data_IF_916704090329
#
_entry.id   IF_916704090329
#
_cell.length_a   1.000
_cell.length_b   1.000
_cell.length_c   1.000
_cell.angle_alpha   90.00
_cell.angle_beta   90.00
_cell.angle_gamma   90.00
#
_symmetry.space_group_name_H-M   'P 1'
#
loop_
_entity.id
_entity.type
_entity.pdbx_description
1 polymer ?
#
# COMPACT_ATOMS: atom_id res chain seq x y z
N UNK A 1 -12.34 2.10 -7.73
CA UNK A 1 -11.91 0.43 -7.81
C UNK A 1 -12.04 0.52 -6.01
N UNK A 2 -12.38 -0.24 -5.20
CA UNK A 2 -12.25 -0.48 -3.81
C UNK A 2 -11.92 -2.05 -3.61
N UNK A 3 -11.11 -1.83 -2.52
CA UNK A 3 -10.26 -3.75 -2.17
C UNK A 3 -10.82 -3.78 -0.50
N UNK A 4 -11.07 -4.84 -0.33
CA UNK A 4 -11.42 -5.53 1.03
C UNK A 4 -9.63 -5.67 1.77
N UNK A 5 -9.80 -4.76 2.77
CA UNK A 5 -8.22 -5.00 3.75
C UNK A 5 -8.08 -6.17 3.89
N UNK A 6 -9.14 -6.86 4.22
CA UNK A 6 -8.64 -8.39 4.24
C UNK A 6 -8.20 -9.60 3.42
N UNK A 7 -8.20 -9.07 1.96
CA UNK A 7 -7.79 -9.52 0.65
C UNK A 7 -6.31 -9.20 0.30
N UNK A 8 -5.79 -7.87 1.76
CA UNK A 8 -4.84 -7.68 0.75
C UNK A 8 -3.42 -8.40 1.56
N UNK A 9 -2.83 -8.99 0.40
CA UNK A 9 -1.52 -10.16 1.02
C UNK A 9 -0.35 -9.06 1.20
N UNK A 10 0.16 -8.26 0.30
CA UNK A 10 1.40 -7.34 0.74
C UNK A 10 1.01 -5.90 -0.24
N UNK A 11 1.83 -4.60 0.66
CA UNK A 11 2.25 -3.68 0.27
C UNK A 11 3.27 -2.83 -0.06
N UNK A 12 4.13 -2.92 -1.22
CA UNK A 12 5.17 -3.04 -1.39
C UNK A 12 5.17 -1.06 -1.97
N UNK A 13 6.44 -0.32 -1.50
CA UNK A 13 6.49 1.00 -1.89
C UNK A 13 8.04 0.74 -2.61
N UNK A 14 7.81 1.91 -4.08
CA UNK A 14 9.41 1.51 -4.85
C UNK A 14 10.00 3.01 -5.08
N UNK A 15 10.97 3.43 -5.01
CA UNK A 15 11.78 4.58 -4.96
C UNK A 15 12.49 4.96 -6.06
N UNK A 16 12.78 5.75 -7.03
CA UNK A 16 13.91 6.55 -7.42
C UNK A 16 14.69 7.19 -6.57
N UNK A 17 15.78 7.38 -6.83
CA UNK A 17 16.57 8.48 -6.34
C UNK A 17 15.96 9.88 -5.80
N UNK A 18 15.68 10.38 -6.49
CA UNK A 18 14.30 11.45 -6.44
C UNK A 18 13.48 11.25 -5.64
N UNK A 19 12.80 10.44 -6.04
CA UNK A 19 11.34 9.98 -4.68
C UNK A 19 12.04 9.90 -3.46
N UNK A 20 13.24 9.42 -3.27
CA UNK A 20 13.49 9.21 -1.78
C UNK A 20 14.23 10.83 -1.04
N UNK A 21 14.08 11.40 -1.83
CA UNK A 21 14.84 13.20 -1.59
C UNK A 21 13.38 13.58 -1.20
N UNK A 22 12.57 13.45 -2.30
CA UNK A 22 11.36 14.33 -2.35
C UNK A 22 10.34 13.88 -2.02
N UNK A 23 10.34 12.81 -1.40
CA UNK A 23 9.12 12.20 -0.58
C UNK A 23 8.08 11.30 -1.73
N UNK A 24 8.44 10.95 -2.98
CA UNK A 24 7.41 10.52 -3.81
C UNK A 24 8.02 9.36 -4.43
N UNK A 25 6.90 7.99 -4.97
CA UNK A 25 6.98 6.68 -4.78
C UNK A 25 6.17 5.84 -5.47
N UNK A 26 6.27 4.71 -5.52
CA UNK A 26 5.50 4.41 -6.21
C UNK A 26 4.80 3.35 -5.27
N UNK A 27 3.49 2.79 -5.09
CA UNK A 27 2.21 1.97 -4.22
C UNK A 27 2.06 0.75 -4.95
N UNK A 28 2.45 0.09 -4.76
CA UNK A 28 1.50 -1.52 -5.47
C UNK A 28 1.01 -1.70 -4.44
N UNK A 29 -0.13 -2.51 -4.41
CA UNK A 29 -0.99 -3.35 -3.32
C UNK A 29 -1.15 -4.73 -4.30
N UNK A 30 -0.60 -5.80 -3.23
CA UNK A 30 -0.92 -7.47 -4.30
C UNK A 30 -2.06 -8.10 -3.15
N UNK A 31 -3.42 -8.22 -3.63
CA UNK A 31 -5.11 -9.06 -3.02
C UNK A 31 -4.81 -10.16 -4.05
N UNK A 32 -5.39 -11.25 -2.68
CA UNK A 32 -6.14 -12.06 -2.70
C UNK A 32 -7.42 -11.91 -3.90
N UNK A 33 -7.95 -10.56 -4.00
CA UNK A 33 -9.41 -9.89 -4.57
C UNK A 33 -9.35 -10.58 -6.00
N UNK A 34 -10.67 -9.69 -6.40
CA UNK A 34 -10.52 -9.74 -7.81
C UNK A 34 -9.40 -8.66 -9.02
N UNK A 35 -8.82 -8.03 -8.30
CA UNK A 35 -8.47 -6.92 -9.00
C UNK A 35 -6.74 -7.22 -8.86
N UNK A 36 -5.83 -8.16 -8.04
CA UNK A 36 -4.78 -8.89 -7.74
C UNK A 36 -3.63 -8.17 -7.67
N UNK A 37 -3.59 -7.24 -8.32
CA UNK A 37 -2.21 -6.25 -8.14
C UNK A 37 -2.77 -4.75 -8.47
N UNK A 38 -1.94 -3.62 -7.86
CA UNK A 38 -2.64 -2.27 -7.99
C UNK A 38 -1.48 -1.76 -7.96
N UNK A 39 -1.39 -0.66 -8.83
CA UNK A 39 0.24 0.13 -8.82
C UNK A 39 -0.49 2.13 -8.67
N UNK A 40 -0.20 2.62 -8.02
CA UNK A 40 -0.49 4.19 -7.74
C UNK A 40 1.20 4.74 -7.89
N UNK A 41 1.71 4.94 -9.55
CA UNK A 41 3.09 5.37 -9.38
C UNK A 41 3.02 7.02 -9.09
N UNK A 42 4.57 7.23 -8.56
CA UNK A 42 4.54 8.96 -8.86
C UNK A 42 3.85 9.60 -7.64
N UNK A 43 3.37 8.41 -6.37
CA UNK A 43 2.59 9.46 -5.70
C UNK A 43 3.09 9.91 -4.62
N UNK A 44 2.70 11.02 -3.78
CA UNK A 44 3.22 11.32 -2.44
C UNK A 44 2.99 10.89 -1.37
N UNK A 45 4.01 10.45 -0.35
CA UNK A 45 4.26 9.99 1.03
C UNK A 45 3.64 8.62 0.89
N UNK A 46 4.57 7.71 -0.24
CA UNK A 46 3.77 6.49 -0.13
C UNK A 46 3.59 5.26 1.00
N UNK A 47 4.96 5.35 1.68
CA UNK A 47 5.52 5.43 2.95
C UNK A 47 4.64 5.88 4.14
N UNK A 48 3.99 6.83 4.15
CA UNK A 48 2.66 6.91 5.01
C UNK A 48 1.33 6.53 4.91
N UNK A 49 1.39 6.24 3.84
CA UNK A 49 0.11 5.52 2.97
C UNK A 49 -0.11 3.93 3.45
N UNK A 50 1.12 3.52 3.24
CA UNK A 50 1.71 2.31 3.70
C UNK A 50 1.57 1.81 4.74
N UNK A 51 1.61 2.77 5.56
CA UNK A 51 1.61 2.26 7.37
C UNK A 51 -0.09 2.23 8.09
N UNK A 52 -0.35 3.58 7.30
CA UNK A 52 -1.83 3.72 7.36
C UNK A 52 -2.67 2.27 7.23
N UNK A 53 -2.53 1.95 6.15
CA UNK A 53 -3.25 0.78 5.32
C UNK A 53 -2.78 -0.69 6.88
N UNK A 54 -1.29 -0.89 6.75
CA UNK A 54 -1.25 -1.53 7.89
C UNK A 54 -1.18 -2.03 8.95
N UNK A 55 -1.83 -0.65 10.09
CA UNK A 55 -2.13 -0.45 10.99
C UNK A 55 -3.76 -0.69 11.01
N UNK A 56 -4.31 -0.56 9.90
CA UNK A 56 -5.86 -0.82 9.84
C UNK A 56 -5.63 -1.97 9.74
N UNK A 57 -4.85 -3.20 8.95
CA UNK A 57 -4.67 -4.66 8.21
C UNK A 57 -4.73 -5.01 10.03
N UNK A 58 -3.86 -4.65 10.49
CA UNK A 58 -3.31 -5.17 12.18
C UNK A 58 -4.82 -4.82 12.97
N UNK A 59 -5.15 -3.64 13.23
CA UNK A 59 -6.46 -3.40 14.02
C UNK A 59 -7.82 -4.27 13.28
N UNK A 60 -8.18 -5.07 12.15
CA UNK A 60 -8.63 -5.74 11.97
C UNK A 60 -8.38 -7.36 12.34
N UNK A 61 -7.10 -7.40 12.80
CA UNK A 61 -6.44 -8.93 12.80
C UNK A 61 -6.57 -9.05 14.03
N UNK A 62 -6.93 -7.70 14.74
CA UNK A 62 -6.76 -7.67 16.57
C UNK A 62 -8.37 -7.82 16.89
N UNK A 63 -9.39 -7.68 16.58
CA UNK A 63 -10.87 -7.53 16.34
C UNK A 63 -11.55 -9.25 16.79
N UNK A 64 -11.13 -9.97 15.76
CA UNK A 64 -11.46 -11.31 15.66
C UNK A 64 -10.68 -12.41 16.46
#
# INVERSE_FOLDING_TARGET
MSIWLKDIEDITCKYGIFGRIFGFGDLIIESAGPYGRMESKGMPGPKKIKWKIEEKIALLKNKH
#
